data_IF_952987264068
#
_entry.id   IF_952987264068
#
_cell.length_a   1.000
_cell.length_b   1.000
_cell.length_c   1.000
_cell.angle_alpha   90.00
_cell.angle_beta   90.00
_cell.angle_gamma   90.00
#
_symmetry.space_group_name_H-M   'P 1'
#
loop_
_entity.id
_entity.type
_entity.pdbx_description
1 polymer ?
#
# COMPACT_ATOMS: atom_id res chain seq x y z
N UNK A 1 6.90 -21.05 -9.78
CA UNK A 1 6.38 -19.41 -9.57
C UNK A 1 5.33 -19.60 -9.75
N UNK A 2 4.08 -18.94 -9.49
CA UNK A 2 2.91 -18.48 -9.99
C UNK A 2 2.66 -17.55 -10.04
N UNK A 3 2.39 -17.00 -11.50
CA UNK A 3 2.27 -15.71 -12.10
C UNK A 3 2.13 -13.91 -10.89
N UNK A 4 1.11 -14.51 -9.75
CA UNK A 4 1.17 -13.79 -7.89
C UNK A 4 1.96 -13.65 -7.57
N UNK A 5 3.09 -15.04 -7.79
CA UNK A 5 4.57 -14.67 -6.76
C UNK A 5 5.46 -13.43 -7.14
N UNK A 6 5.20 -13.35 -8.61
CA UNK A 6 6.28 -11.99 -9.17
C UNK A 6 5.94 -11.20 -8.77
N UNK A 7 4.58 -10.62 -8.34
CA UNK A 7 3.58 -9.35 -7.77
C UNK A 7 3.78 -9.45 -6.53
N UNK A 8 4.15 -10.52 -5.68
CA UNK A 8 4.35 -10.62 -3.84
C UNK A 8 5.66 -10.32 -3.58
N UNK A 9 6.29 -11.24 -4.00
CA UNK A 9 7.70 -11.51 -3.51
C UNK A 9 8.94 -10.32 -4.27
N UNK A 10 8.37 -10.12 -5.65
CA UNK A 10 9.39 -9.52 -6.61
C UNK A 10 10.41 -10.58 -6.97
N UNK A 11 11.38 -9.87 -7.72
CA UNK A 11 12.74 -10.83 -8.33
C UNK A 11 13.40 -10.66 -7.25
N UNK A 12 13.73 -11.92 -6.48
CA UNK A 12 14.40 -12.25 -5.51
C UNK A 12 16.06 -12.82 -5.48
N UNK A 13 16.52 -12.59 -7.28
CA UNK A 13 17.64 -13.52 -7.73
C UNK A 13 18.76 -12.62 -7.95
N UNK A 14 18.41 -11.17 -7.14
CA UNK A 14 19.35 -10.43 -7.02
C UNK A 14 20.04 -10.40 -5.65
N UNK A 15 20.30 -11.71 -5.33
CA UNK A 15 21.57 -11.49 -3.99
C UNK A 15 22.42 -10.80 -4.18
N UNK A 16 22.95 -10.32 -2.85
CA UNK A 16 23.62 -8.85 -2.72
C UNK A 16 25.04 -8.64 -3.70
N UNK A 17 24.56 -7.40 -4.56
CA UNK A 17 25.83 -7.34 -5.83
C UNK A 17 27.03 -6.92 -5.32
N UNK A 18 28.13 -8.31 -4.92
CA UNK A 18 29.37 -7.54 -4.61
C UNK A 18 29.81 -6.20 -5.12
N UNK A 19 29.36 -6.02 -6.41
CA UNK A 19 29.83 -4.71 -7.26
C UNK A 19 29.11 -3.68 -6.92
N UNK A 20 28.20 -3.81 -6.34
CA UNK A 20 27.28 -2.61 -6.19
C UNK A 20 27.43 -2.42 -4.32
N UNK A 21 28.05 -2.93 -4.13
CA UNK A 21 28.63 -2.52 -2.59
C UNK A 21 29.65 -2.08 -2.28
N UNK A 22 30.23 -2.40 -3.41
CA UNK A 22 32.26 -1.51 -3.77
C UNK A 22 31.97 -0.11 -4.01
N UNK A 23 30.86 -0.32 -5.24
CA UNK A 23 30.57 0.86 -5.73
C UNK A 23 30.10 2.47 -5.04
N UNK A 24 28.93 1.71 -4.12
CA UNK A 24 28.32 2.35 -3.37
C UNK A 24 29.45 3.14 -1.75
N UNK A 25 30.34 2.05 -1.10
CA UNK A 25 31.53 2.30 -0.65
C UNK A 25 32.45 3.57 -1.21
N UNK A 26 32.67 3.50 -2.68
CA UNK A 26 33.53 4.00 -3.20
C UNK A 26 33.17 5.74 -3.70
N UNK A 27 32.06 5.70 -3.96
CA UNK A 27 31.48 6.90 -4.72
C UNK A 27 30.51 8.13 -3.57
N UNK A 28 30.82 7.84 -2.40
CA UNK A 28 29.99 8.73 -1.26
C UNK A 28 28.61 8.97 -1.83
N UNK A 29 27.83 8.25 -2.22
CA UNK A 29 26.81 8.78 -3.08
C UNK A 29 25.46 8.98 -1.93
N UNK A 30 24.96 9.72 -2.44
CA UNK A 30 23.64 11.02 -1.95
C UNK A 30 22.55 11.41 -2.54
N UNK A 31 21.75 11.48 -2.67
CA UNK A 31 20.48 11.56 -2.93
C UNK A 31 20.20 13.89 -3.03
N UNK A 32 19.88 13.76 -4.35
CA UNK A 32 20.12 15.46 -4.69
C UNK A 32 18.84 15.87 -4.94
N UNK A 33 18.09 16.99 -4.96
CA UNK A 33 16.67 17.19 -5.28
C UNK A 33 16.91 17.44 -6.82
N UNK A 34 15.65 17.11 -7.30
CA UNK A 34 15.42 16.82 -8.55
C UNK A 34 14.19 17.87 -9.69
N UNK A 35 14.04 18.62 -10.01
CA UNK A 35 12.62 19.08 -10.39
C UNK A 35 11.74 18.25 -11.18
N UNK A 36 12.48 17.04 -11.68
CA UNK A 36 11.98 16.13 -12.64
C UNK A 36 11.31 14.67 -11.64
N UNK A 37 12.45 14.41 -10.95
CA UNK A 37 12.19 12.94 -10.47
C UNK A 37 12.07 13.19 -8.74
N UNK A 38 11.69 14.33 -8.58
CA UNK A 38 11.58 14.71 -6.75
C UNK A 38 13.14 14.58 -6.48
N UNK A 39 14.02 13.34 -6.48
CA UNK A 39 15.34 12.97 -6.07
C UNK A 39 16.07 12.16 -7.12
N UNK A 40 17.38 12.69 -7.27
CA UNK A 40 18.38 11.66 -7.90
C UNK A 40 19.63 11.15 -7.55
N UNK A 41 20.25 10.29 -7.71
CA UNK A 41 21.06 9.62 -7.08
C UNK A 41 22.51 10.73 -7.83
N UNK A 42 23.09 10.83 -6.97
CA UNK A 42 25.09 11.43 -7.06
C UNK A 42 25.95 11.20 -6.33
N UNK A 43 27.10 11.41 -6.69
CA UNK A 43 28.40 11.45 -5.43
C UNK A 43 29.00 12.81 -5.41
N UNK A 44 29.23 12.76 -4.53
CA UNK A 44 30.00 14.06 -3.83
C UNK A 44 31.35 13.91 -4.15
N UNK A 45 31.67 14.96 -5.04
CA UNK A 45 33.38 15.35 -5.48
C UNK A 45 34.25 15.96 -4.88
N UNK A 46 33.46 17.26 -4.24
CA UNK A 46 34.24 18.15 -3.59
C UNK A 46 33.49 18.68 -2.73
N UNK A 47 33.67 18.97 -1.83
CA UNK A 47 33.43 19.92 -0.55
C UNK A 47 33.86 21.43 -0.69
N UNK A 48 33.51 23.00 -0.28
CA UNK A 48 33.35 23.74 -0.34
C UNK A 48 32.63 25.13 -0.02
N UNK A 49 33.09 24.73 1.69
CA UNK A 49 32.58 25.23 2.35
C UNK A 49 31.10 24.93 3.05
N UNK A 50 29.76 25.70 2.47
CA UNK A 50 28.70 25.29 3.02
C UNK A 50 27.79 24.48 1.57
N UNK A 51 28.77 24.82 0.25
CA UNK A 51 28.71 23.86 -0.70
C UNK A 51 29.30 22.51 -1.14
N UNK A 52 28.23 21.75 -1.64
CA UNK A 52 29.31 20.49 -2.31
C UNK A 52 28.99 20.36 -3.70
N UNK A 53 30.10 20.01 -4.67
CA UNK A 53 30.16 19.67 -6.06
C UNK A 53 29.87 18.34 -6.38
N UNK A 54 28.41 18.06 -6.58
CA UNK A 54 27.84 16.38 -6.49
C UNK A 54 28.05 16.06 -8.02
N UNK A 55 28.36 14.97 -8.51
CA UNK A 55 28.03 14.67 -10.20
C UNK A 55 26.66 13.74 -9.75
N UNK A 56 26.26 14.06 -10.90
CA UNK A 56 24.99 13.21 -10.83
C UNK A 56 25.66 12.25 -11.85
N UNK A 57 24.65 10.58 -11.03
CA UNK A 57 25.12 9.56 -11.43
C UNK A 57 24.61 8.75 -12.92
N UNK A 58 23.43 9.37 -13.29
CA UNK A 58 22.16 9.34 -14.70
C UNK A 58 22.96 9.81 -15.77
N UNK A 59 23.45 11.24 -15.29
CA UNK A 59 23.48 12.34 -16.80
C UNK A 59 25.56 12.29 -16.59
N UNK A 60 26.13 11.87 -15.51
CA UNK A 60 27.69 12.49 -15.18
C UNK A 60 27.61 14.17 -15.25
N UNK A 61 26.46 14.74 -15.31
CA UNK A 61 26.33 15.90 -15.03
C UNK A 61 27.00 17.01 -13.12
N UNK A 62 27.86 17.94 -13.17
CA UNK A 62 28.29 18.50 -12.02
C UNK A 62 27.33 19.08 -11.94
N UNK A 63 27.20 19.26 -10.62
CA UNK A 63 25.58 20.60 -9.85
C UNK A 63 26.36 21.04 -8.50
N UNK A 64 26.19 22.45 -8.14
CA UNK A 64 26.69 23.08 -7.04
C UNK A 64 25.13 22.80 -6.26
N UNK A 65 25.59 22.16 -5.06
CA UNK A 65 24.32 21.81 -3.90
C UNK A 65 24.61 22.41 -2.74
N UNK A 66 23.48 22.94 -1.73
CA UNK A 66 23.86 23.24 -0.50
C UNK A 66 23.87 21.58 0.39
N UNK A 67 25.00 22.01 1.40
CA UNK A 67 24.86 20.44 2.27
C UNK A 67 23.90 20.04 2.53
N UNK A 68 22.97 21.20 3.42
CA UNK A 68 21.61 21.05 3.81
C UNK A 68 20.73 19.95 3.27
N UNK A 69 20.54 20.41 1.67
CA UNK A 69 19.96 19.47 0.44
C UNK A 69 20.15 18.68 0.51
N UNK A 70 21.11 17.88 0.54
CA UNK A 70 21.73 16.44 0.23
C UNK A 70 21.31 15.40 1.42
N UNK A 71 20.42 14.56 0.74
CA UNK A 71 20.30 13.52 1.82
C UNK A 71 21.05 12.29 1.78
N UNK A 72 21.26 11.10 2.70
CA UNK A 72 21.93 9.90 2.79
C UNK A 72 21.85 9.10 2.14
N UNK A 73 21.90 8.27 1.09
CA UNK A 73 21.92 7.59 0.08
C UNK A 73 21.85 5.76 1.43
N UNK A 74 21.58 5.40 1.06
CA UNK A 74 21.28 3.85 1.86
C UNK A 74 21.89 2.61 0.98
N UNK A 75 22.54 1.92 1.45
CA UNK A 75 23.30 0.56 1.01
C UNK A 75 22.51 0.05 -0.38
N UNK A 76 23.17 -0.53 -1.09
CA UNK A 76 22.19 -1.08 -2.48
C UNK A 76 21.64 -2.43 -1.65
N UNK A 77 21.81 -2.48 -0.53
CA UNK A 77 21.15 -4.27 0.06
C UNK A 77 19.75 -3.55 0.52
N UNK A 78 19.47 -2.56 0.42
CA UNK A 78 18.10 -1.86 1.03
C UNK A 78 17.30 -1.58 0.50
N UNK A 79 17.31 -1.95 -1.43
CA UNK A 79 16.40 -1.84 -2.70
C UNK A 79 15.79 -3.09 -2.50
N UNK A 80 14.41 -1.95 -2.73
CA UNK A 80 12.80 -2.96 -1.93
C UNK A 80 12.22 -3.59 -1.00
N UNK A 81 13.20 -2.99 -0.09
CA UNK A 81 12.86 -3.23 1.89
C UNK A 81 11.22 -3.57 1.57
N UNK A 82 10.80 -4.58 2.17
CA UNK A 82 8.91 -5.08 2.85
C UNK A 82 8.51 -4.07 3.62
N UNK A 83 9.32 -3.76 4.73
CA UNK A 83 9.48 -2.53 5.62
C UNK A 83 10.31 -1.00 5.30
N UNK A 84 9.60 0.03 5.16
CA UNK A 84 10.54 1.16 5.12
C UNK A 84 11.16 1.77 6.75
N UNK A 85 10.60 0.90 7.90
CA UNK A 85 11.36 0.87 9.21
C UNK A 85 12.51 0.50 9.16
N UNK A 86 12.94 -0.64 8.30
CA UNK A 86 13.99 -1.07 8.26
C UNK A 86 15.50 -0.31 7.52
N UNK A 87 15.14 0.48 6.79
CA UNK A 87 16.03 1.85 6.43
C UNK A 87 17.17 2.60 7.43
N UNK A 88 18.36 2.58 7.41
CA UNK A 88 19.08 2.91 8.32
C UNK A 88 18.65 4.41 8.21
N UNK A 89 18.88 5.28 7.14
CA UNK A 89 18.61 6.74 6.45
C UNK A 89 16.99 7.04 6.29
N UNK A 90 16.36 7.15 7.33
CA UNK A 90 15.31 7.32 7.24
C UNK A 90 14.59 8.81 6.18
N UNK A 91 14.76 9.05 5.39
CA UNK A 91 14.92 10.11 4.51
C UNK A 91 13.94 10.53 3.35
N UNK A 92 13.55 11.09 3.39
CA UNK A 92 12.15 11.42 1.95
C UNK A 92 12.66 10.70 0.66
N UNK A 93 13.66 11.10 0.13
CA UNK A 93 14.29 10.15 -0.85
C UNK A 93 14.47 8.88 -1.08
N UNK A 94 14.51 8.28 0.09
CA UNK A 94 15.21 6.75 0.39
C UNK A 94 13.50 6.27 0.58
N UNK A 95 12.35 6.93 0.85
CA UNK A 95 11.23 6.49 0.92
C UNK A 95 10.87 6.33 -0.39
N UNK A 96 10.70 7.88 -1.03
CA UNK A 96 10.15 7.86 -2.60
C UNK A 96 11.15 6.87 -3.56
N UNK A 97 12.24 6.67 -3.16
CA UNK A 97 13.02 5.60 -3.93
C UNK A 97 12.81 3.96 -3.65
N UNK A 98 12.49 3.69 -2.68
CA UNK A 98 11.83 2.50 -2.13
C UNK A 98 10.51 1.98 -2.86
N UNK A 99 9.77 3.00 -2.67
CA UNK A 99 8.20 3.15 -3.20
C UNK A 99 8.42 2.80 -5.03
N UNK A 100 8.92 3.76 -5.59
CA UNK A 100 9.28 3.86 -6.79
C UNK A 100 9.78 2.29 -7.37
N UNK A 101 10.42 1.88 -6.87
CA UNK A 101 11.37 0.72 -7.43
C UNK A 101 10.35 -0.50 -6.92
N UNK A 102 9.83 -0.42 -5.86
CA UNK A 102 8.85 -1.44 -5.37
C UNK A 102 7.40 -1.60 -6.83
N UNK A 103 7.01 -0.49 -6.86
CA UNK A 103 5.98 0.51 -7.65
C UNK A 103 6.24 -0.29 -9.31
N UNK A 104 7.19 -0.47 -9.78
CA UNK A 104 7.84 -0.73 -11.04
C UNK A 104 8.16 -1.97 -10.75
N UNK A 105 8.24 -2.66 -10.55
CA UNK A 105 8.68 -3.89 -10.01
C UNK A 105 6.83 -4.55 -9.85
N UNK A 106 5.65 -3.94 -9.81
CA UNK A 106 4.28 -4.38 -9.74
C UNK A 106 4.10 -4.70 -8.38
N UNK A 107 5.35 -4.51 -6.81
CA UNK A 107 5.27 -4.68 -5.59
C UNK A 107 4.56 -3.61 -5.28
N UNK A 108 3.12 -3.34 -5.22
CA UNK A 108 2.18 -2.55 -4.58
C UNK A 108 1.81 -1.85 -3.17
N UNK A 109 2.07 -3.29 -2.40
CA UNK A 109 1.94 -2.88 -0.78
C UNK A 109 3.46 -2.80 -0.55
N UNK A 110 3.46 -1.63 0.61
CA UNK A 110 5.02 -1.54 1.18
C UNK A 110 4.68 -1.53 3.04
N UNK A 111 5.38 -1.99 3.84
CA UNK A 111 4.90 -1.68 5.34
C UNK A 111 6.10 -0.17 5.71
N UNK A 112 5.26 0.44 6.10
CA UNK A 112 6.55 1.61 7.10
C UNK A 112 5.75 1.97 8.72
N UNK A 113 6.93 0.83 9.21
CA UNK A 113 6.26 0.45 10.71
C UNK A 113 4.95 0.22 10.88
N UNK A 114 4.35 0.41 11.80
CA UNK A 114 2.61 0.09 12.03
C UNK A 114 2.01 0.51 10.64
N UNK A 115 2.26 1.23 10.08
CA UNK A 115 1.61 1.61 8.88
C UNK A 115 1.81 0.67 7.76
N UNK A 116 1.09 0.63 6.28
CA UNK A 116 1.17 0.55 5.15
C UNK A 116 0.59 1.83 4.33
N UNK A 117 1.73 1.90 3.24
CA UNK A 117 1.26 2.13 1.97
C UNK A 117 1.20 1.53 0.86
N UNK A 118 0.06 2.15 0.42
CA UNK A 118 -0.58 1.02 -0.78
C UNK A 118 -0.22 2.53 -2.09
N UNK A 119 0.23 1.85 -3.19
CA UNK A 119 0.45 2.67 -4.90
C UNK A 119 -0.39 2.16 -5.26
N UNK A 120 -1.84 2.67 -5.88
CA UNK A 120 -2.77 2.34 -6.87
C UNK A 120 -1.82 1.71 -8.15
N UNK A 121 -2.33 0.74 -8.55
CA UNK A 121 -1.32 -0.20 -9.53
C UNK A 121 -1.82 0.67 -10.99
N UNK A 122 -2.94 1.17 -11.48
CA UNK A 122 -3.95 1.48 -12.09
C UNK A 122 -4.30 0.48 -13.55
N UNK A 123 -3.76 -0.93 -12.61
CA UNK A 123 -3.65 -1.85 -13.81
C UNK A 123 -4.37 -3.62 -12.51
N UNK A 124 -5.07 -4.46 -13.24
CA UNK A 124 -5.11 -5.75 -12.46
C UNK A 124 -4.13 -6.28 -12.35
N UNK A 125 -3.97 -6.68 -10.94
CA UNK A 125 -2.65 -7.80 -10.61
C UNK A 125 -3.35 -8.91 -10.05
N UNK A 126 -2.91 -10.12 -10.90
CA UNK A 126 -3.41 -11.38 -9.97
C UNK A 126 -2.96 -11.99 -8.50
N UNK A 127 -3.33 -10.68 -7.73
CA UNK A 127 -2.81 -10.53 -6.43
C UNK A 127 -3.70 -11.22 -4.95
N UNK A 128 -5.00 -11.04 -5.61
CA UNK A 128 -6.37 -11.23 -5.11
C UNK A 128 -7.50 -12.43 -5.60
N UNK A 129 -6.36 -13.80 -5.66
CA UNK A 129 -7.07 -15.01 -5.60
C UNK A 129 -7.55 -15.77 -4.10
N UNK A 130 -8.45 -16.20 -4.31
CA UNK A 130 -8.49 -17.47 -2.85
C UNK A 130 -7.30 -18.65 -2.32
N UNK A 131 -6.61 -18.42 -3.60
CA UNK A 131 -5.76 -19.15 -3.30
C UNK A 131 -4.33 -18.66 -2.40
N UNK A 132 -3.97 -16.50 -2.66
CA UNK A 132 -3.25 -15.97 -1.74
C UNK A 132 -4.41 -15.47 -0.96
N UNK A 133 -5.56 -15.84 -0.85
CA UNK A 133 -6.56 -15.72 0.34
C UNK A 133 -5.78 -17.03 2.34
N UNK A 134 -6.05 -18.10 1.57
CA UNK A 134 -5.02 -19.47 1.87
C UNK A 134 -3.69 -19.08 2.27
N UNK A 135 -3.23 -18.31 1.30
CA UNK A 135 -1.54 -18.33 1.68
C UNK A 135 -1.52 -17.55 3.02
N UNK A 136 -2.11 -15.87 3.05
CA UNK A 136 -2.45 -15.21 4.37
C UNK A 136 -2.86 -15.63 5.41
N UNK A 137 -3.59 -16.85 5.55
CA UNK A 137 -4.67 -17.29 6.58
C UNK A 137 -3.74 -17.30 7.51
N UNK A 138 -3.61 -16.71 8.64
CA UNK A 138 -3.08 -16.87 9.74
C UNK A 138 -1.06 -17.19 10.35
N UNK A 139 -0.78 -16.39 9.30
CA UNK A 139 0.16 -16.10 8.73
C UNK A 139 0.71 -14.89 9.77
N UNK A 140 1.78 -14.83 10.40
CA UNK A 140 2.35 -13.79 10.86
C UNK A 140 3.20 -12.66 9.84
N UNK A 141 2.96 -11.60 10.28
CA UNK A 141 3.46 -10.37 9.37
C UNK A 141 4.88 -10.49 8.51
N UNK A 142 5.88 -11.26 9.41
CA UNK A 142 7.01 -11.67 8.72
C UNK A 142 7.18 -12.69 7.91
N UNK A 143 6.26 -13.74 8.13
CA UNK A 143 6.45 -14.73 7.09
C UNK A 143 5.86 -14.88 5.64
N UNK A 144 5.14 -13.76 5.40
CA UNK A 144 4.65 -13.49 4.07
C UNK A 144 4.65 -12.01 4.07
N UNK A 145 5.09 -11.66 2.80
CA UNK A 145 5.52 -10.13 2.13
C UNK A 145 4.37 -9.21 2.06
N UNK A 146 4.51 -7.48 2.40
CA UNK A 146 3.31 -7.13 2.46
C UNK A 146 2.50 -7.49 2.03
N UNK A 147 1.24 -7.09 2.05
CA UNK A 147 -0.16 -6.80 1.93
C UNK A 147 -1.63 -6.96 2.50
N UNK A 148 -2.55 -6.18 1.61
CA UNK A 148 -3.57 -6.24 2.77
C UNK A 148 -4.80 -6.92 3.33
N UNK A 149 -3.94 -8.37 2.87
CA UNK A 149 -4.64 -9.77 3.50
C UNK A 149 -3.77 -9.60 5.02
N UNK A 150 -2.68 -9.93 4.95
CA UNK A 150 -1.66 -9.91 6.15
C UNK A 150 -2.55 -9.00 6.96
N UNK A 151 -2.74 -7.82 6.56
CA UNK A 151 -2.90 -6.57 7.67
C UNK A 151 -4.24 -7.03 8.32
N UNK A 152 -5.74 -7.46 7.29
CA UNK A 152 -6.89 -7.88 7.81
C UNK A 152 -6.52 -9.06 8.75
N UNK A 153 -5.77 -10.23 8.33
CA UNK A 153 -5.46 -11.25 9.02
C UNK A 153 -4.97 -10.81 10.74
N UNK A 154 -4.16 -10.17 10.48
CA UNK A 154 -3.47 -9.44 11.98
C UNK A 154 -4.48 -8.53 12.62
N UNK A 155 -5.60 -7.74 12.42
CA UNK A 155 -6.31 -7.11 12.65
C UNK A 155 -7.91 -7.99 13.39
N UNK A 156 -7.72 -9.28 12.51
CA UNK A 156 -8.83 -10.72 12.76
C UNK A 156 -8.40 -11.25 13.96
N UNK A 157 -6.85 -11.58 14.13
CA UNK A 157 -6.68 -12.06 15.29
C UNK A 157 -6.02 -11.63 16.25
N UNK A 158 -5.63 -10.45 16.53
CA UNK A 158 -5.74 -9.31 17.87
C UNK A 158 -7.49 -9.36 18.38
N UNK A 159 -8.05 -9.15 17.12
CA UNK A 159 -9.47 -9.11 17.42
C UNK A 159 -9.78 -10.58 18.74
N UNK A 160 -9.91 -11.12 18.30
CA UNK A 160 -9.35 -12.97 19.00
C UNK A 160 -8.83 -12.95 19.85
N UNK A 161 -7.89 -12.76 19.96
CA UNK A 161 -6.48 -13.14 21.08
C UNK A 161 -6.83 -11.86 22.13
N UNK A 162 -6.73 -10.67 21.54
CA UNK A 162 -7.11 -9.57 23.17
C UNK A 162 -8.55 -9.31 22.44
N UNK A 163 -9.46 -9.57 22.65
CA UNK A 163 -11.19 -9.19 22.86
C UNK A 163 -11.04 -8.19 23.15
N UNK A 164 -10.38 -6.89 21.92
CA UNK A 164 -10.49 -5.42 21.71
C UNK A 164 -11.12 -5.57 20.76
N UNK A 165 -12.07 -4.95 20.18
CA UNK A 165 -12.38 -4.08 18.81
C UNK A 165 -11.10 -3.65 18.39
N UNK A 166 -11.60 -3.68 16.75
CA UNK A 166 -10.37 -3.56 15.55
C UNK A 166 -10.95 -2.69 14.54
N UNK A 167 -10.64 -1.93 14.01
CA UNK A 167 -10.65 -0.67 13.20
C UNK A 167 -9.61 -0.72 12.34
N UNK A 168 -9.78 -0.76 10.52
CA UNK A 168 -8.69 -0.80 9.78
C UNK A 168 -9.47 0.48 8.56
N UNK A 169 -8.22 1.70 8.83
CA UNK A 169 -8.22 2.93 8.35
C UNK A 169 -7.96 2.90 7.26
N UNK A 170 -8.84 3.00 6.11
CA UNK A 170 -7.82 3.48 4.29
C UNK A 170 -8.04 5.29 4.53
N UNK A 171 -6.90 5.74 4.64
CA UNK A 171 -6.60 7.01 4.24
C UNK A 171 -5.89 7.22 2.70
N UNK A 172 -6.04 8.58 2.08
CA UNK A 172 -5.56 8.82 1.10
C UNK A 172 -6.00 10.03 0.09
N UNK A 173 -5.67 10.20 -0.95
CA UNK A 173 -6.56 11.08 -1.69
C UNK A 173 -8.05 10.46 -2.95
N UNK A 174 -8.89 11.40 -2.87
CA UNK A 174 -9.58 11.45 -4.34
C UNK A 174 -9.12 10.02 -5.27
N UNK A 175 -9.23 8.73 -5.31
CA UNK A 175 -8.83 8.02 -6.80
C UNK A 175 -6.96 6.73 -6.07
N UNK A 176 -7.10 7.65 -4.85
CA UNK A 176 -6.05 6.14 -4.30
C UNK A 176 -6.26 4.83 -3.94
N UNK A 177 -7.78 4.32 -4.53
CA UNK A 177 -7.60 3.24 -3.88
C UNK A 177 -8.31 2.62 -2.63
N UNK A 178 -8.83 3.56 -1.94
CA UNK A 178 -9.37 3.38 -0.73
C UNK A 178 -10.41 2.26 -0.85
N UNK A 179 -11.75 2.59 -1.22
CA UNK A 179 -12.43 1.64 -1.57
C UNK A 179 -12.44 0.55 -1.96
N UNK A 180 -11.15 0.52 -3.22
CA UNK A 180 -11.24 -1.05 -3.55
C UNK A 180 -10.08 -2.12 -2.58
N UNK A 181 -9.29 -1.02 -1.87
CA UNK A 181 -8.93 -2.00 -0.58
C UNK A 181 -10.01 -2.41 0.82
N UNK A 182 -10.69 -1.16 1.02
CA UNK A 182 -11.74 -1.84 1.68
C UNK A 182 -12.86 -2.94 1.42
N UNK A 183 -12.72 -3.39 -0.31
CA UNK A 183 -13.39 -4.16 -0.65
C UNK A 183 -12.79 -5.47 -0.68
N UNK A 184 -11.41 -5.22 -0.75
CA UNK A 184 -10.47 -6.36 -0.28
C UNK A 184 -10.55 -7.15 1.40
N UNK A 185 -10.63 -6.05 1.75
CA UNK A 185 -10.64 -6.55 3.60
C UNK A 185 -11.45 -7.20 3.75
N UNK A 186 -13.13 -6.66 3.21
CA UNK A 186 -14.81 -7.51 3.34
C UNK A 186 -14.32 -8.85 2.88
N UNK A 187 -13.51 -9.17 1.43
CA UNK A 187 -13.59 -10.22 0.42
C UNK A 187 -12.50 -11.43 1.63
N UNK A 188 -11.18 -10.66 2.25
CA UNK A 188 -10.43 -11.88 2.86
C UNK A 188 -11.50 -11.87 4.17
N UNK A 189 -12.15 -11.03 4.81
CA UNK A 189 -12.80 -11.71 6.13
C UNK A 189 -14.13 -12.60 5.81
N UNK A 190 -15.04 -12.69 4.76
CA UNK A 190 -15.98 -13.28 3.93
C UNK A 190 -15.21 -14.88 4.14
N UNK A 191 -14.17 -14.83 4.08
CA UNK A 191 -13.62 -16.44 3.21
C UNK A 191 -13.02 -16.82 4.83
N UNK A 192 -12.17 -16.18 5.79
CA UNK A 192 -11.51 -16.73 6.75
C UNK A 192 -12.58 -16.68 7.80
N UNK A 193 -13.79 -15.57 8.01
CA UNK A 193 -14.60 -16.07 8.77
C UNK A 193 -15.76 -16.46 9.02
N UNK A 194 -16.44 -16.74 7.57
CA UNK A 194 -16.99 -17.50 7.32
C UNK A 194 -17.70 -18.99 8.34
N UNK A 195 -19.16 -19.10 8.31
CA UNK A 195 -19.16 -20.33 9.52
C UNK A 195 -19.57 -21.65 8.23
N UNK A 196 -18.77 -22.38 8.69
CA UNK A 196 -18.95 -23.77 7.60
C UNK A 196 -19.77 -24.90 7.51
N UNK A 197 -21.28 -24.12 7.84
CA UNK A 197 -21.82 -24.81 8.51
C UNK A 197 -22.80 -25.93 7.30
N UNK A 198 -22.84 -25.70 6.08
CA UNK A 198 -22.90 -26.38 5.05
C UNK A 198 -22.33 -25.78 3.56
N UNK A 199 -21.87 -26.89 2.92
CA UNK A 199 -20.80 -26.40 1.27
C UNK A 199 -22.13 -25.58 0.35
N UNK A 200 -23.53 -26.08 0.71
CA UNK A 200 -24.66 -25.27 0.32
C UNK A 200 -24.92 -24.26 0.39
N UNK A 201 -24.86 -23.72 1.73
CA UNK A 201 -25.17 -22.38 2.14
C UNK A 201 -24.34 -21.64 2.96
N UNK A 202 -22.79 -22.12 2.31
CA UNK A 202 -22.05 -21.14 2.81
C UNK A 202 -21.76 -19.65 2.19
N UNK A 203 -22.09 -18.57 2.74
CA UNK A 203 -21.76 -17.45 2.72
C UNK A 203 -23.39 -16.33 2.20
N UNK A 204 -24.16 -17.03 2.77
CA UNK A 204 -25.29 -15.79 1.83
C UNK A 204 -25.38 -14.59 2.53
N UNK A 205 -24.75 -14.21 3.69
CA UNK A 205 -24.91 -12.90 4.41
C UNK A 205 -23.28 -12.35 3.73
N UNK A 206 -22.20 -13.08 3.62
CA UNK A 206 -20.65 -12.65 3.44
C UNK A 206 -21.19 -12.12 1.99
N UNK A 207 -21.84 -12.81 1.14
CA UNK A 207 -22.55 -12.33 -0.74
C UNK A 207 -23.06 -11.30 -0.67
N UNK A 208 -24.41 -11.14 0.25
CA UNK A 208 -25.24 -9.98 0.82
C UNK A 208 -24.11 -8.80 1.01
N UNK A 209 -23.13 -8.78 1.75
CA UNK A 209 -21.90 -7.83 2.28
C UNK A 209 -21.33 -7.14 0.87
N UNK A 210 -21.06 -8.34 0.44
CA UNK A 210 -19.75 -7.86 -1.28
C UNK A 210 -21.27 -7.20 -2.22
N UNK A 211 -22.17 -7.72 -2.27
CA UNK A 211 -23.30 -7.39 -2.98
C UNK A 211 -23.93 -5.84 -2.94
N UNK A 212 -23.65 -5.68 -1.40
CA UNK A 212 -23.85 -4.39 -1.02
C UNK A 212 -23.09 -3.22 -1.45
N UNK A 213 -21.97 -3.42 -1.61
CA UNK A 213 -20.68 -2.48 -2.15
C UNK A 213 -21.42 -1.59 -3.23
N UNK A 214 -22.03 -2.80 -4.79
CA UNK A 214 -22.47 -2.10 -6.16
C UNK A 214 -23.36 -1.41 -6.09
N UNK A 215 -24.63 -1.47 -4.69
CA UNK A 215 -25.68 -0.99 -4.54
C UNK A 215 -25.27 0.27 -4.23
N UNK A 216 -24.49 0.89 -2.91
CA UNK A 216 -24.15 2.08 -2.58
C UNK A 216 -23.22 2.55 -3.53
N UNK A 217 -22.52 2.27 -4.43
CA UNK A 217 -21.33 2.73 -5.64
C UNK A 217 -22.68 3.21 -6.35
N UNK A 218 -23.55 2.82 -6.85
CA UNK A 218 -25.06 2.91 -7.34
C UNK A 218 -25.55 4.50 -7.17
N UNK A 219 -25.61 4.30 -6.09
CA UNK A 219 -26.11 5.37 -5.55
C UNK A 219 -25.73 7.06 -4.75
N UNK A 220 -23.77 6.37 -4.68
CA UNK A 220 -23.39 7.53 -3.78
C UNK A 220 -21.87 7.72 -4.62
N UNK A 221 -21.82 7.10 -6.16
CA UNK A 221 -20.64 7.45 -6.47
C UNK A 221 -20.96 8.17 -7.71
N UNK A 222 -19.81 8.97 -7.98
CA UNK A 222 -20.21 10.05 -9.27
C UNK A 222 -18.62 10.11 -10.16
N UNK A 223 -18.78 10.09 -11.44
CA UNK A 223 -17.48 10.60 -12.06
C UNK A 223 -16.87 12.30 -11.71
N UNK A 224 -15.66 12.08 -11.41
CA UNK A 224 -15.09 13.42 -11.29
C UNK A 224 -13.80 13.24 -12.17
N UNK A 225 -13.62 14.95 -12.13
CA UNK A 225 -11.78 15.12 -13.27
C UNK A 225 -10.94 14.34 -12.66
N UNK A 226 -11.19 13.60 -11.44
CA UNK A 226 -10.22 13.07 -11.03
C UNK A 226 -10.05 11.06 -11.01
N UNK A 227 -11.27 10.94 -11.19
CA UNK A 227 -11.49 9.33 -10.74
C UNK A 227 -13.25 9.28 -11.55
N UNK A 228 -12.79 8.09 -12.62
CA UNK A 228 -14.67 7.53 -12.74
C UNK A 228 -15.20 7.05 -11.97
N UNK A 229 -15.06 6.68 -11.00
CA UNK A 229 -16.02 5.87 -9.81
C UNK A 229 -15.28 6.68 -8.35
N UNK A 230 -15.63 7.90 -8.83
CA UNK A 230 -15.71 8.84 -7.05
C UNK A 230 -16.44 8.61 -5.85
N UNK A 231 -16.16 7.77 -4.72
CA UNK A 231 -16.83 8.02 -4.04
C UNK A 231 -17.43 9.25 -3.47
N UNK A 232 -18.87 9.56 -3.41
CA UNK A 232 -18.97 10.91 -2.66
C UNK A 232 -19.39 11.15 -1.27
N UNK A 233 -19.76 9.74 -0.64
CA UNK A 233 -19.59 9.78 0.63
C UNK A 233 -18.50 9.11 1.68
N UNK A 234 -18.31 8.87 3.00
CA UNK A 234 -17.59 8.37 3.86
C UNK A 234 -18.70 7.15 4.31
N UNK A 235 -18.02 5.84 3.83
CA UNK A 235 -18.64 4.52 4.25
C UNK A 235 -17.77 4.24 5.65
N UNK A 236 -18.60 4.18 6.30
CA UNK A 236 -18.17 2.84 7.90
C UNK A 236 -18.85 1.87 7.47
N UNK A 237 -18.04 0.66 7.92
CA UNK A 237 -18.48 -0.38 7.68
C UNK A 237 -18.06 -1.40 9.14
N UNK A 238 -19.07 -1.79 9.79
CA UNK A 238 -18.97 -2.64 11.03
C UNK A 238 -19.56 -3.93 11.07
N UNK A 239 -18.54 -4.93 11.06
CA UNK A 239 -18.87 -6.36 10.70
C UNK A 239 -18.67 -6.65 12.16
N UNK A 240 -19.57 -7.91 12.58
CA UNK A 240 -19.65 -8.06 13.77
C UNK A 240 -19.22 -9.98 13.85
N UNK A 241 -18.98 -10.17 14.94
CA UNK A 241 -18.40 -11.69 15.05
C UNK A 241 -19.11 -12.18 15.84
N UNK A 242 -18.93 -13.73 16.23
CA UNK A 242 -19.73 -14.12 16.94
C UNK A 242 -18.26 -14.58 18.06
N UNK A 243 -18.50 -15.16 19.42
CA UNK A 243 -17.17 -15.56 20.37
C UNK A 243 -16.26 -16.68 19.74
N UNK A 244 -16.92 -17.73 18.68
CA UNK A 244 -16.03 -18.53 18.23
C UNK A 244 -15.23 -17.62 16.44
N UNK A 245 -15.68 -16.86 16.52
CA UNK A 245 -15.18 -15.87 15.26
C UNK A 245 -16.03 -16.16 14.01
N UNK A 246 -16.99 -16.43 14.27
CA UNK A 246 -17.83 -16.04 12.99
C UNK A 246 -18.62 -14.77 12.47
N UNK A 247 -18.54 -14.89 11.16
CA UNK A 247 -19.38 -13.70 10.92
C UNK A 247 -21.00 -13.77 11.48
N UNK A 248 -21.59 -12.49 11.77
CA UNK A 248 -22.95 -13.05 12.11
C UNK A 248 -23.41 -12.01 11.64
N UNK A 249 -23.33 -10.77 11.34
CA UNK A 249 -24.16 -9.36 11.09
C UNK A 249 -23.00 -8.48 10.73
N UNK A 250 -23.36 -7.11 9.99
CA UNK A 250 -22.34 -6.78 9.12
C UNK A 250 -23.96 -4.63 9.27
N UNK A 251 -23.13 -3.80 9.54
CA UNK A 251 -24.00 -2.87 9.64
C UNK A 251 -22.54 -1.86 8.55
N UNK A 252 -23.81 -0.65 8.04
CA UNK A 252 -22.79 -0.07 7.23
C UNK A 252 -23.29 1.65 7.52
N UNK A 253 -22.77 2.70 8.43
CA UNK A 253 -23.16 4.23 8.53
C UNK A 253 -22.63 5.07 7.32
N UNK A 254 -23.42 5.50 6.67
CA UNK A 254 -22.91 6.20 5.69
C UNK A 254 -22.87 7.71 6.44
N UNK A 255 -21.61 8.78 6.59
CA UNK A 255 -21.27 9.72 6.46
C UNK A 255 -21.39 10.36 5.02
N UNK A 256 -22.28 11.44 4.99
CA UNK A 256 -22.64 12.67 3.61
C UNK A 256 -21.78 13.87 4.38
N UNK A 257 -20.48 13.84 4.29
CA UNK A 257 -19.59 14.81 4.46
C UNK A 257 -20.19 16.33 2.94
N UNK A 258 -20.69 15.71 1.86
CA UNK A 258 -21.20 17.42 1.10
C UNK A 258 -22.95 17.28 0.93
N UNK A 259 -23.10 18.17 1.70
CA UNK A 259 -24.43 18.19 1.57
C UNK A 259 -24.95 19.61 0.80
N UNK A 260 -23.86 19.99 -0.37
CA UNK A 260 -24.19 21.31 -1.34
C UNK A 260 -24.63 20.26 -2.91
N UNK A 261 -24.39 19.07 -3.22
CA UNK A 261 -24.77 18.79 -4.52
C UNK A 261 -26.16 17.98 -5.01
N UNK A 262 -27.19 18.57 -3.50
CA UNK A 262 -28.59 18.11 -3.93
C UNK A 262 -29.61 19.27 -4.75
N UNK A 263 -29.11 20.52 -4.81
CA UNK A 263 -29.65 21.84 -5.03
C UNK A 263 -28.26 22.23 -6.46
N UNK A 264 -28.48 22.81 -7.63
CA UNK A 264 -28.17 23.42 -8.73
C UNK A 264 -27.47 22.20 -9.65
N UNK A 265 -28.31 21.65 -10.68
CA UNK A 265 -28.80 21.40 -12.06
C UNK A 265 -30.29 21.06 -12.60
N UNK A 266 -30.96 21.56 -12.90
CA UNK A 266 -32.41 21.57 -13.84
C UNK A 266 -31.56 22.24 -14.81
N UNK A 267 -31.55 21.61 -16.14
CA UNK A 267 -31.63 22.56 -16.99
C UNK A 267 -32.66 21.76 -17.83
N UNK A 268 -33.61 21.26 -17.46
CA UNK A 268 -34.57 22.65 -17.63
C UNK A 268 -35.69 22.70 -16.76
#
# INVERSE_FOLDING_TARGET
MTDADKFLYGDRSGGSNPLAQADWSTKKLVWVPSEKLGFEAGSVKEEQGDECVVELTDSGKKVKINKDDIQKMNPPKFSKVEDMAELTCLNEASVLHNLKERYYSGLIYTYSGLFCVVVNPYKNLPIYSEDIVNMYKGKKRHEMPPHIYAITDTAYRSMMQDREDQSILCTGESGAGKTENTKKVIQYLAHVASSFKSKKDQGELEKQLLQANPILEAFGNAKTVKNDNSSRFGKFIRINFDVNGYIVGANIETCILFRNMLNYEIVL
#
